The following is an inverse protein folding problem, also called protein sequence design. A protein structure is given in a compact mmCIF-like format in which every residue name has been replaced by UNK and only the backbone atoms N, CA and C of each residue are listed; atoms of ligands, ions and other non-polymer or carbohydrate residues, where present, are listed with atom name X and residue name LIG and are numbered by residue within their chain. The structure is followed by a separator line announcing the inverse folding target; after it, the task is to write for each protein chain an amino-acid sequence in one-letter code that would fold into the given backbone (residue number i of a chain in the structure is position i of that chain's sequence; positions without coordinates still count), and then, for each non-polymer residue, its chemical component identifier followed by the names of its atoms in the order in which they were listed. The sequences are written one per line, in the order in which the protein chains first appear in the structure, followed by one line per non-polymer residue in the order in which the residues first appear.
data_IF_585469078670
#
_entry.id   IF_585469078670
#
_cell.length_a   1.000
_cell.length_b   1.000
_cell.length_c   1.000
_cell.angle_alpha   90.00
_cell.angle_beta   90.00
_cell.angle_gamma   90.00
#
_symmetry.space_group_name_H-M   'P 1'
#
loop_
_entity.id
_entity.type
_entity.pdbx_description
1 polymer ?
#
# COMPACT_ATOMS: atom_id res chain seq x y z
N UNK A 1 15.42 -20.21 13.06
CA UNK A 1 14.31 -20.13 11.73
C UNK A 1 15.82 -19.74 10.25
N UNK A 2 15.67 -20.23 9.11
CA UNK A 2 16.50 -19.84 8.32
C UNK A 2 16.99 -19.12 7.81
N UNK A 3 18.14 -18.56 7.78
CA UNK A 3 18.18 -16.76 7.08
C UNK A 3 17.69 -16.95 5.29
N UNK A 4 17.04 -15.56 5.54
CA UNK A 4 16.63 -15.72 3.63
C UNK A 4 17.95 -14.60 2.83
N UNK A 5 17.43 -15.15 1.94
CA UNK A 5 18.30 -14.62 0.99
C UNK A 5 17.86 -13.04 0.83
N UNK A 6 19.04 -12.04 0.16
CA UNK A 6 18.60 -10.98 0.35
C UNK A 6 17.15 -10.30 -0.49
N UNK A 7 16.83 -11.25 -1.68
CA UNK A 7 16.00 -11.45 -2.35
C UNK A 7 14.56 -11.97 -1.54
N UNK A 8 14.66 -12.84 -0.27
CA UNK A 8 13.62 -13.51 0.26
C UNK A 8 13.56 -12.83 1.41
N UNK A 9 13.34 -11.30 1.70
CA UNK A 9 13.23 -10.78 2.41
C UNK A 9 11.69 -10.76 2.70
N UNK A 10 11.09 -10.49 3.80
CA UNK A 10 9.51 -10.87 4.02
C UNK A 10 8.78 -9.33 3.11
N UNK A 11 7.58 -9.81 2.54
CA UNK A 11 7.18 -8.83 1.86
C UNK A 11 5.86 -7.72 2.34
N UNK A 12 6.00 -6.75 2.64
CA UNK A 12 4.58 -5.93 3.52
C UNK A 12 4.46 -5.20 2.27
N UNK A 13 2.70 -5.57 2.80
CA UNK A 13 1.71 -4.76 1.96
C UNK A 13 1.58 -2.58 2.96
N UNK A 14 2.09 -1.97 2.55
CA UNK A 14 1.91 -0.84 3.67
C UNK A 14 0.86 0.20 2.88
N UNK A 15 -0.37 0.45 3.43
CA UNK A 15 -0.97 1.54 3.09
C UNK A 15 -1.39 2.60 4.35
N UNK A 16 -2.37 3.38 3.89
CA UNK A 16 -2.72 4.54 5.02
C UNK A 16 -4.19 5.03 4.53
N UNK A 17 -4.34 6.15 4.80
CA UNK A 17 -5.98 6.27 4.55
C UNK A 17 -5.53 8.14 4.25
N UNK A 18 -4.48 8.57 4.53
CA UNK A 18 -3.94 9.94 4.41
C UNK A 18 -3.44 10.22 2.99
N UNK A 19 -3.61 9.40 2.23
CA UNK A 19 -2.73 9.22 0.56
C UNK A 19 -1.30 8.97 0.68
N UNK A 20 -0.76 8.70 -0.20
CA UNK A 20 0.31 7.80 -0.77
C UNK A 20 1.43 8.58 -0.30
N UNK A 21 1.40 10.23 -0.89
CA UNK A 21 2.42 11.05 -0.67
C UNK A 21 2.75 11.70 0.81
N UNK A 22 1.60 10.88 2.04
CA UNK A 22 1.75 12.11 2.99
C UNK A 22 2.99 11.18 3.48
N UNK A 23 3.52 12.19 4.57
CA UNK A 23 4.94 12.10 4.76
C UNK A 23 5.39 10.91 6.19
N UNK A 24 4.02 10.55 6.37
CA UNK A 24 3.84 9.50 7.98
C UNK A 24 4.09 7.91 7.15
N UNK A 25 3.55 8.00 6.04
CA UNK A 25 4.22 6.55 5.16
C UNK A 25 5.08 6.73 4.58
N UNK A 26 6.02 7.87 4.26
CA UNK A 26 7.10 8.01 3.59
C UNK A 26 7.92 7.63 4.52
N UNK A 27 8.19 8.32 5.93
CA UNK A 27 8.67 7.59 7.12
C UNK A 27 8.42 6.09 7.59
N UNK A 28 7.50 6.12 7.69
CA UNK A 28 7.18 4.49 7.66
C UNK A 28 7.76 3.33 6.53
N UNK A 29 7.81 3.57 5.38
CA UNK A 29 8.28 2.94 4.38
C UNK A 29 9.76 2.90 4.59
N UNK A 30 10.16 3.33 4.85
CA UNK A 30 12.14 3.90 4.41
C UNK A 30 12.36 3.14 6.02
N UNK A 31 11.79 3.56 6.95
CA UNK A 31 12.33 2.13 8.10
C UNK A 31 11.82 0.96 8.05
N UNK A 32 10.47 0.28 7.11
CA UNK A 32 10.25 -0.76 7.13
C UNK A 32 11.52 -1.15 6.26
N UNK A 33 11.75 -0.46 5.14
CA UNK A 33 12.85 -0.87 3.77
C UNK A 33 14.21 -1.43 4.52
N UNK A 34 14.64 -1.79 5.27
CA UNK A 34 15.52 -1.98 6.11
C UNK A 34 15.31 -3.05 6.49
N UNK A 35 14.57 -4.23 6.56
CA UNK A 35 14.53 -5.58 6.85
C UNK A 35 13.20 -6.03 6.29
N UNK A 36 12.55 -5.34 5.51
CA UNK A 36 11.51 -6.25 4.23
C UNK A 36 11.34 -5.01 3.06
N UNK A 37 10.69 -6.09 1.93
CA UNK A 37 10.41 -5.72 0.48
C UNK A 37 9.05 -4.70 1.06
N UNK A 38 9.02 -3.63 0.59
CA UNK A 38 7.96 -2.73 0.88
C UNK A 38 7.31 -2.31 -0.32
N UNK A 39 5.88 -2.72 -0.69
CA UNK A 39 5.29 -2.18 -1.36
C UNK A 39 4.20 -1.37 -0.84
N UNK A 40 3.64 -0.82 -1.22
CA UNK A 40 3.18 0.79 -0.81
C UNK A 40 1.77 0.95 -1.71
N UNK A 41 0.14 0.47 -1.05
CA UNK A 41 -0.62 1.00 -2.20
C UNK A 41 -1.75 1.44 -1.26
N UNK A 42 -1.60 2.91 -1.71
CA UNK A 42 -2.23 4.30 -0.85
C UNK A 42 -3.28 4.74 -1.44
N UNK A 43 -4.35 5.47 -0.87
CA UNK A 43 -5.21 6.71 -2.33
C UNK A 43 -4.18 7.14 -2.33
N UNK A 44 -4.71 7.93 -3.51
CA UNK A 44 -4.16 8.96 -4.38
C UNK A 44 -4.43 10.15 -3.51
N UNK A 45 -5.39 10.46 -2.48
CA UNK A 45 -5.68 11.79 -1.51
C UNK A 45 -6.20 11.06 -0.28
N UNK A 46 -5.97 12.06 0.78
CA UNK A 46 -6.33 11.58 1.61
C UNK A 46 -8.43 11.52 1.97
N UNK A 47 -8.12 10.62 2.59
CA UNK A 47 -9.57 9.81 2.47
C UNK A 47 -10.05 10.18 3.74
N UNK A 48 -10.36 11.53 4.33
CA UNK A 48 -11.35 11.80 4.91
C UNK A 48 -12.69 11.11 5.28
N UNK A 49 -13.14 11.38 6.58
CA UNK A 49 -14.80 10.69 6.98
C UNK A 49 -15.65 10.78 5.71
N UNK A 50 -16.18 12.30 5.40
CA UNK A 50 -16.36 12.48 4.47
C UNK A 50 -16.30 12.47 2.67
N UNK A 51 -15.24 11.83 2.62
CA UNK A 51 -15.57 11.05 1.13
C UNK A 51 -15.44 9.52 0.92
N UNK A 52 -16.25 9.34 1.61
CA UNK A 52 -16.37 7.74 1.65
C UNK A 52 -17.74 7.38 0.34
N UNK A 53 -17.47 8.28 -0.11
CA UNK A 53 -18.60 8.21 -1.77
C UNK A 53 -18.44 7.06 -2.05
N UNK A 54 -19.48 5.96 -2.01
CA UNK A 54 -19.08 4.40 -2.78
C UNK A 54 -18.62 4.53 -4.21
N UNK A 55 -17.73 4.00 -4.17
CA UNK A 55 -16.91 3.73 -5.41
C UNK A 55 -17.35 2.33 -6.27
N UNK A 56 -18.94 1.55 -5.92
CA UNK A 56 -18.99 0.29 -5.90
C UNK A 56 -19.29 0.29 -7.45
N UNK A 57 -19.70 1.12 -8.42
CA UNK A 57 -20.00 1.72 -9.45
C UNK A 57 -19.23 2.09 -10.32
N UNK A 58 -17.91 2.15 -10.26
CA UNK A 58 -16.57 2.72 -11.01
C UNK A 58 -15.64 1.81 -10.58
N UNK A 59 -14.73 2.10 -12.05
CA UNK A 59 -13.69 1.29 -11.58
C UNK A 59 -12.80 2.11 -10.82
N UNK A 60 -11.95 1.15 -10.41
CA UNK A 60 -10.63 1.93 -9.15
C UNK A 60 -9.74 2.09 -10.19
N UNK A 61 -8.98 3.08 -10.25
CA UNK A 61 -7.61 3.26 -11.43
C UNK A 61 -6.50 3.21 -10.49
N UNK A 62 -5.69 2.42 -10.96
CA UNK A 62 -4.33 2.07 -10.35
C UNK A 62 -3.18 2.95 -10.68
N UNK A 63 -2.49 3.20 -10.06
CA UNK A 63 -0.99 4.09 -11.04
C UNK A 63 0.17 3.82 -10.00
N UNK A 64 1.07 3.22 -11.13
CA UNK A 64 2.20 3.60 -10.59
C UNK A 64 2.87 4.40 -10.32
N UNK A 65 3.30 4.96 -9.15
CA UNK A 65 3.93 6.57 -8.95
C UNK A 65 5.18 6.58 -9.51
N UNK A 66 6.20 4.83 -8.42
CA UNK A 66 6.96 4.28 -9.14
C UNK A 66 7.39 3.49 -8.76
N UNK A 67 8.67 2.80 -8.18
CA UNK A 67 8.92 1.24 -8.38
C UNK A 67 8.28 1.43 -6.93
N UNK A 68 7.30 0.41 -6.78
CA UNK A 68 6.70 -0.34 -5.46
C UNK A 68 6.02 0.50 -4.65
N UNK A 69 5.71 1.75 -5.48
CA UNK A 69 4.65 2.68 -4.88
C UNK A 69 3.54 3.16 -6.38
N UNK A 70 2.07 2.69 -6.06
CA UNK A 70 0.79 2.84 -6.26
C UNK A 70 0.04 3.41 -5.45
N UNK A 71 -0.45 4.12 -6.65
CA UNK A 71 -1.54 5.56 -5.88
C UNK A 71 -3.24 4.30 -6.41
N UNK A 72 -3.95 4.40 -5.55
CA UNK A 72 -5.44 3.79 -6.09
C UNK A 72 -6.13 4.89 -5.78
N UNK A 73 -7.20 5.35 -6.90
CA UNK A 73 -8.45 6.45 -7.05
C UNK A 73 -9.46 5.72 -6.06
N UNK A 74 -9.49 5.52 -4.94
CA UNK A 74 -10.31 5.01 -4.07
C UNK A 74 -10.19 5.25 -2.48
N UNK A 75 -10.84 4.00 -1.96
CA UNK A 75 -10.55 4.08 -0.21
C UNK A 75 -9.09 3.05 0.52
N UNK A 76 -9.40 3.55 1.27
CA UNK A 76 -7.73 2.65 1.68
C UNK A 76 -8.20 0.47 1.90
N UNK A 77 -9.19 0.53 2.05
CA UNK A 77 -10.20 -0.61 1.81
C UNK A 77 -10.05 -1.19 0.69
N UNK A 78 -10.13 -0.04 -0.28
CA UNK A 78 -9.65 -0.47 -1.64
C UNK A 78 -8.51 -0.77 -1.97
N UNK A 79 -7.51 -0.01 -1.57
CA UNK A 79 -6.15 -0.46 -1.82
C UNK A 79 -5.84 -1.69 -1.54
N UNK A 80 -6.15 -2.12 -0.32
CA UNK A 80 -5.86 -3.36 0.55
C UNK A 80 -6.38 -4.54 -0.46
N UNK A 81 -7.93 -4.51 -0.93
CA UNK A 81 -8.19 -5.17 -1.54
C UNK A 81 -7.73 -5.46 -3.16
N UNK A 82 -7.39 -4.40 -3.48
CA UNK A 82 -6.99 -4.32 -4.87
C UNK A 82 -5.42 -5.11 -4.97
N UNK A 83 -4.75 -4.60 -3.92
CA UNK A 83 -3.04 -4.99 -3.82
C UNK A 83 -3.06 -6.70 -3.60
N UNK A 84 -4.22 -7.41 -2.81
CA UNK A 84 -4.61 -9.20 -2.72
C UNK A 84 -5.16 -9.11 -3.97
N UNK A 85 -5.83 -8.36 -4.33
CA UNK A 85 -6.35 -9.37 -5.71
C UNK A 85 -5.88 -9.49 -7.22
N UNK A 86 -4.57 -8.23 -7.01
CA UNK A 86 -3.60 -8.40 -8.18
C UNK A 86 -1.99 -8.70 -8.04
N UNK A 87 -1.86 -9.96 -7.49
CA UNK A 87 -0.98 -10.26 -7.44
C UNK A 87 -0.03 -10.44 -8.50
N UNK A 88 1.16 -10.45 -9.06
CA UNK A 88 1.34 -10.71 -9.98
C UNK A 88 1.85 -9.20 -10.89
N UNK A 89 1.20 -8.37 -10.47
CA UNK A 89 0.82 -7.06 -10.74
C UNK A 89 1.40 -5.90 -10.09
N UNK A 90 0.54 -5.57 -8.98
CA UNK A 90 1.27 -5.04 -7.97
C UNK A 90 2.01 -5.26 -7.23
N UNK A 91 1.14 -6.62 -6.83
CA UNK A 91 2.53 -7.24 -5.69
C UNK A 91 3.37 -8.28 -6.06
N UNK A 92 4.60 -9.06 -6.22
CA UNK A 92 5.25 -9.76 -6.73
C UNK A 92 4.78 -11.39 -6.30
N UNK A 93 3.65 -11.11 -4.89
CA UNK A 93 3.79 -12.28 -4.30
C UNK A 93 2.50 -12.40 -3.40
N UNK A 94 1.91 -12.88 -2.19
CA UNK A 94 1.42 -12.46 -1.38
C UNK A 94 2.41 -11.84 -0.33
N UNK A 95 1.33 -10.69 0.43
CA UNK A 95 1.97 -10.33 1.37
C UNK A 95 2.33 -11.62 2.49
N UNK A 96 3.53 -11.22 3.25
CA UNK A 96 3.57 -12.19 4.55
C UNK A 96 3.01 -10.96 5.36
N UNK A 97 2.68 -9.50 5.84
CA UNK A 97 2.01 -8.86 6.71
C UNK A 97 1.47 -7.70 5.86
N UNK A 98 0.24 -7.14 6.25
CA UNK A 98 -0.21 -5.66 5.92
C UNK A 98 -0.07 -5.11 6.87
N UNK A 99 0.82 -3.80 6.94
CA UNK A 99 1.11 -2.33 7.53
C UNK A 99 -0.03 -1.39 7.70
N UNK A 100 -0.86 -0.81 8.15
CA UNK A 100 -1.97 0.46 8.07
C UNK A 100 -0.92 1.65 8.73
N UNK A 101 -0.97 2.72 8.49
CA UNK A 101 -0.27 3.76 9.39
C UNK A 101 0.89 4.42 8.12
N UNK A 102 1.25 5.62 9.02
CA UNK A 102 1.41 6.07 10.15
C UNK A 102 -0.03 7.23 9.87
N UNK A 103 -1.27 7.25 10.25
CA UNK A 103 -2.21 8.51 9.97
C UNK A 103 -2.21 9.38 10.83
N UNK A 104 -2.95 10.29 10.30
CA UNK A 104 -3.16 11.96 11.16
C UNK A 104 -3.80 11.67 11.90
N UNK A 105 -4.03 12.28 13.31
CA UNK A 105 -4.99 11.54 13.92
C UNK A 105 -6.37 12.62 14.06
#
# INVERSE_FOLDING_TARGET
MPLRAPGDRPLVLLSNDDGYASRGIAALRDGLREAFTVVLVAPETEQSAASHALSLHRPLRIREVEPEVFAIDGTPADCVYVALHAVGRVLPRPPDLVVSGINHG
#
